data_IF_567048018675
#
_entry.id   IF_567048018675
#
_cell.length_a   1.000
_cell.length_b   1.000
_cell.length_c   1.000
_cell.angle_alpha   90.00
_cell.angle_beta   90.00
_cell.angle_gamma   90.00
#
_symmetry.space_group_name_H-M   'P 1'
#
loop_
_entity.id
_entity.type
_entity.pdbx_description
1 polymer ?
#
# COMPACT_ATOMS: atom_id res chain seq x y z
N UNK A 1 14.67 -19.44 -1.51
CA UNK A 1 14.36 -18.68 -2.59
C UNK A 1 14.82 -17.27 -2.45
N UNK A 2 15.37 -16.84 -3.46
CA UNK A 2 15.36 -15.56 -3.38
C UNK A 2 14.46 -14.09 -3.87
N UNK A 3 14.70 -13.11 -2.96
CA UNK A 3 13.38 -12.18 -3.06
C UNK A 3 13.13 -11.56 -3.99
N UNK A 4 12.14 -11.10 -4.68
CA UNK A 4 11.45 -10.64 -5.60
C UNK A 4 12.17 -9.29 -6.48
N UNK A 5 12.63 -9.36 -7.48
CA UNK A 5 12.96 -7.56 -7.64
C UNK A 5 11.72 -7.20 -7.78
N UNK A 6 12.14 -5.59 -7.94
CA UNK A 6 10.89 -5.15 -7.92
C UNK A 6 10.25 -5.19 -9.27
N UNK A 7 10.37 -5.27 -10.72
CA UNK A 7 9.83 -5.55 -11.74
C UNK A 7 9.08 -7.00 -11.38
N UNK A 8 9.28 -8.27 -11.10
CA UNK A 8 9.21 -8.79 -10.36
C UNK A 8 7.78 -8.64 -9.79
N UNK A 9 7.60 -7.85 -8.89
CA UNK A 9 6.66 -7.09 -7.86
C UNK A 9 5.28 -6.23 -8.40
N UNK A 10 6.17 -5.48 -9.84
CA UNK A 10 5.33 -4.88 -10.60
C UNK A 10 4.51 -5.81 -11.73
N UNK A 11 5.06 -6.58 -11.98
CA UNK A 11 4.55 -7.87 -13.36
C UNK A 11 3.09 -8.67 -12.56
N UNK A 12 3.65 -9.32 -10.97
CA UNK A 12 2.67 -9.26 -10.29
C UNK A 12 1.50 -8.80 -10.18
N UNK A 13 1.49 -7.26 -9.88
CA UNK A 13 0.52 -6.47 -9.20
C UNK A 13 -0.32 -6.48 -10.94
N UNK A 14 0.19 -6.21 -11.66
CA UNK A 14 -0.47 -6.20 -13.07
C UNK A 14 -1.19 -7.28 -13.45
N UNK A 15 -0.39 -8.77 -13.46
CA UNK A 15 -0.81 -9.69 -13.38
C UNK A 15 -2.09 -10.39 -12.56
N UNK A 16 -2.27 -9.84 -11.31
CA UNK A 16 -3.34 -9.63 -10.11
C UNK A 16 -4.80 -8.61 -10.63
N UNK A 17 -4.05 -7.38 -11.03
CA UNK A 17 -5.29 -6.69 -11.45
C UNK A 17 -6.10 -7.33 -13.18
N UNK A 18 -4.87 -7.72 -13.69
CA UNK A 18 -5.64 -8.12 -14.70
C UNK A 18 -7.00 -9.51 -14.69
N UNK A 19 -6.37 -10.08 -13.73
CA UNK A 19 -7.27 -11.43 -13.44
C UNK A 19 -8.37 -10.69 -12.71
N UNK A 20 -8.34 -10.03 -11.47
CA UNK A 20 -9.31 -9.45 -11.20
C UNK A 20 -10.68 -8.45 -11.93
N UNK A 21 -9.96 -7.93 -13.05
CA UNK A 21 -11.04 -7.63 -13.46
C UNK A 21 -12.03 -8.43 -14.97
N UNK A 22 -11.67 -9.96 -14.99
CA UNK A 22 -11.71 -11.41 -15.46
C UNK A 22 -13.09 -11.69 -14.75
N UNK A 23 -13.20 -10.58 -13.26
CA UNK A 23 -14.60 -10.87 -12.18
C UNK A 23 -15.55 -10.37 -12.40
N UNK A 24 -17.02 -10.12 -13.16
CA UNK A 24 -17.63 -8.95 -13.49
C UNK A 24 -18.16 -8.34 -12.35
N UNK A 25 -18.51 -9.14 -11.49
CA UNK A 25 -18.74 -7.92 -9.95
C UNK A 25 -17.46 -7.73 -9.14
N UNK A 26 -16.55 -8.03 -9.65
CA UNK A 26 -15.81 -6.64 -8.98
C UNK A 26 -15.22 -5.40 -9.87
N UNK A 27 -15.78 -5.39 -11.27
CA UNK A 27 -15.69 -3.78 -11.91
C UNK A 27 -15.87 -2.80 -11.45
N UNK A 28 -16.84 -2.45 -10.78
CA UNK A 28 -17.21 -1.41 -10.29
C UNK A 28 -16.07 -1.06 -9.15
N UNK A 29 -15.78 -2.28 -8.34
CA UNK A 29 -14.86 -1.73 -6.91
C UNK A 29 -13.54 -1.40 -7.56
N UNK A 30 -13.11 -0.75 -6.33
CA UNK A 30 -11.40 0.17 -6.52
C UNK A 30 -10.45 -0.40 -6.00
N UNK A 31 -9.49 0.12 -6.85
CA UNK A 31 -8.12 -0.74 -6.47
C UNK A 31 -6.85 0.05 -6.59
N UNK A 32 -6.12 0.41 -5.41
CA UNK A 32 -5.30 0.82 -5.72
C UNK A 32 -3.62 0.11 -5.39
N UNK A 33 -2.23 0.04 -5.80
CA UNK A 33 -1.31 -0.24 -5.26
C UNK A 33 -1.03 0.24 -3.93
N UNK A 34 -0.19 0.10 -2.64
CA UNK A 34 -0.20 0.80 -1.89
C UNK A 34 1.01 0.17 -1.38
N UNK A 35 0.73 0.29 0.09
CA UNK A 35 2.42 -0.38 1.01
C UNK A 35 3.79 -0.16 0.43
N UNK A 36 4.63 -1.40 1.00
CA UNK A 36 5.90 -1.90 0.71
C UNK A 36 6.30 -0.91 -0.94
N UNK A 37 5.67 -1.54 -2.06
CA UNK A 37 6.12 -1.61 -3.44
C UNK A 37 5.66 -0.06 -3.83
N UNK A 38 4.85 1.00 -3.51
CA UNK A 38 4.63 2.17 -4.01
C UNK A 38 5.52 2.89 -3.03
N UNK A 39 6.65 2.60 -1.85
CA UNK A 39 7.60 3.12 -1.35
C UNK A 39 8.78 2.87 -2.13
N UNK A 40 9.25 1.59 -2.77
CA UNK A 40 10.08 1.25 -3.62
C UNK A 40 10.47 1.79 -4.79
N UNK A 41 8.69 2.53 -5.30
CA UNK A 41 9.16 3.11 -6.62
C UNK A 41 9.33 4.31 -6.47
N UNK A 42 8.70 5.26 -5.39
CA UNK A 42 9.20 6.81 -5.21
C UNK A 42 10.46 6.72 -4.65
N UNK A 43 11.41 5.67 -3.91
CA UNK A 43 12.05 6.33 -3.12
C UNK A 43 13.26 4.80 -3.42
N UNK A 44 13.65 4.61 -4.65
CA UNK A 44 14.51 3.41 -5.26
C UNK A 44 15.67 3.01 -4.22
N UNK A 45 16.33 3.47 -3.59
CA UNK A 45 17.27 3.54 -3.37
C UNK A 45 17.19 3.24 -1.37
N UNK A 46 15.98 3.51 -1.09
CA UNK A 46 15.93 3.50 0.34
C UNK A 46 15.82 2.37 0.98
N UNK A 47 14.77 1.21 0.51
CA UNK A 47 14.09 0.01 0.70
C UNK A 47 13.43 -1.14 -0.21
N UNK A 48 13.91 -2.32 -0.29
CA UNK A 48 13.24 -3.24 -0.72
C UNK A 48 11.69 -3.44 0.21
N UNK A 49 10.91 -4.45 -0.75
CA UNK A 49 9.89 -5.18 -0.12
C UNK A 49 9.73 -6.55 -0.94
N UNK A 50 9.01 -7.64 -0.38
CA UNK A 50 8.55 -8.88 -0.94
C UNK A 50 7.19 -9.26 -1.11
N UNK A 51 6.19 -8.17 -1.06
CA UNK A 51 4.55 -8.17 -1.07
C UNK A 51 4.30 -6.95 -1.85
N UNK A 52 2.89 -7.74 -2.38
CA UNK A 52 2.17 -6.11 -3.01
C UNK A 52 1.08 -5.89 -2.44
N UNK A 53 0.55 -4.88 -1.80
CA UNK A 53 -0.10 -4.28 -1.13
C UNK A 53 -1.53 -4.18 -2.24
N UNK A 54 -2.29 -4.19 -1.72
CA UNK A 54 -3.82 -4.01 -2.39
C UNK A 54 -4.68 -3.24 -1.54
N UNK A 55 -5.22 -2.13 -1.99
CA UNK A 55 -6.24 -0.80 -0.95
C UNK A 55 -7.41 -1.40 -2.28
N UNK A 56 -8.34 -2.45 -1.25
CA UNK A 56 -9.76 -2.54 -2.50
C UNK A 56 -10.57 -2.10 -1.74
N UNK A 57 -11.84 -1.67 -2.29
CA UNK A 57 -13.11 -1.38 -1.95
C UNK A 57 -14.55 -2.46 -2.50
N UNK A 58 -13.86 -4.10 -2.36
CA UNK A 58 -14.99 -5.12 -2.41
C UNK A 58 -15.11 -5.68 -1.05
N UNK A 59 -16.94 -5.17 -0.95
CA UNK A 59 -17.32 -5.82 0.11
C UNK A 59 -16.85 -7.33 0.40
N UNK A 60 -16.93 -7.28 1.86
CA UNK A 60 -15.89 -8.59 2.28
C UNK A 60 -14.49 -9.45 2.08
N UNK A 61 -14.10 -8.31 1.70
CA UNK A 61 -12.42 -7.96 1.68
C UNK A 61 -11.49 -7.93 3.32
N UNK A 62 -10.78 -9.13 3.01
CA UNK A 62 -10.30 -9.76 2.29
C UNK A 62 -10.38 -11.12 2.07
N UNK A 63 -10.99 -11.48 2.44
CA UNK A 63 -11.55 -13.01 2.48
C UNK A 63 -12.57 -13.14 1.43
N UNK A 64 -13.17 -12.49 0.86
CA UNK A 64 -14.62 -12.57 -0.52
C UNK A 64 -13.46 -12.80 -1.61
N UNK A 65 -12.71 -12.21 -1.81
CA UNK A 65 -11.75 -12.06 -3.01
C UNK A 65 -10.41 -13.07 -3.30
N UNK A 66 -9.87 -12.95 -1.90
CA UNK A 66 -9.11 -14.91 -1.98
C UNK A 66 -9.97 -15.73 -2.16
N UNK A 67 -11.03 -15.85 -1.61
CA UNK A 67 -11.69 -17.39 -1.99
C UNK A 67 -12.08 -16.91 -3.05
N UNK A 68 -12.80 -16.01 -3.97
CA UNK A 68 -12.85 -15.69 -5.38
C UNK A 68 -11.74 -16.35 -5.93
N UNK A 69 -10.66 -16.01 -6.28
CA UNK A 69 -9.42 -15.93 -6.80
C UNK A 69 -8.78 -17.60 -6.70
N UNK A 70 -8.80 -17.97 -5.11
CA UNK A 70 -8.81 -19.73 -5.67
C UNK A 70 -9.78 -20.60 -6.11
N UNK A 71 -11.18 -19.91 -5.90
CA UNK A 71 -11.76 -21.17 -7.01
C UNK A 71 -11.91 -20.52 -8.12
N UNK A 72 -11.39 -19.61 -9.15
CA UNK A 72 -11.33 -19.37 -10.57
C UNK A 72 -10.65 -19.25 -11.32
N UNK A 73 -9.25 -19.01 -10.61
CA UNK A 73 -7.94 -19.12 -10.64
C UNK A 73 -7.03 -19.54 -10.16
N UNK A 74 -6.82 -20.99 -9.84
CA UNK A 74 -6.57 -21.64 -8.91
C UNK A 74 -5.15 -22.01 -9.28
N UNK A 75 -4.58 -22.13 -10.46
CA UNK A 75 -3.46 -22.43 -11.01
C UNK A 75 -2.46 -21.38 -11.13
N UNK A 76 -2.90 -20.33 -10.32
CA UNK A 76 -2.09 -18.62 -10.16
C UNK A 76 -2.21 -18.26 -9.00
N UNK A 77 -3.38 -18.74 -7.43
CA UNK A 77 -3.17 -18.30 -6.74
C UNK A 77 -2.95 -19.92 -5.37
N UNK A 78 -2.25 -19.39 -4.23
CA UNK A 78 -1.94 -20.59 -3.20
C UNK A 78 -2.27 -19.71 -2.14
N UNK A 79 -2.82 -20.24 -0.98
CA UNK A 79 -3.06 -19.51 0.64
C UNK A 79 -2.46 -20.68 1.31
N UNK A 80 -1.24 -20.09 1.64
CA UNK A 80 -0.47 -21.05 2.98
C UNK A 80 -0.55 -20.20 4.32
N UNK A 81 -1.35 -21.01 5.12
CA UNK A 81 -1.83 -20.12 7.00
C UNK A 81 -2.44 -19.19 5.85
N UNK A 82 -2.14 -17.50 6.82
CA UNK A 82 -2.34 -16.64 6.44
C UNK A 82 -2.20 -15.41 5.37
N UNK A 83 -1.04 -16.03 4.70
CA UNK A 83 -0.15 -15.84 3.71
C UNK A 83 -1.08 -16.29 2.03
N UNK A 84 -1.31 -15.15 1.35
CA UNK A 84 -1.87 -15.15 -0.10
C UNK A 84 -0.91 -15.19 -0.89
N UNK A 85 -0.52 -16.03 -1.86
CA UNK A 85 0.35 -15.88 -3.11
C UNK A 85 -0.29 -16.03 -4.17
N UNK A 86 0.18 -14.88 -5.33
CA UNK A 86 0.40 -15.05 -6.52
C UNK A 86 1.72 -16.11 -6.99
N UNK A 87 1.28 -16.80 -8.17
CA UNK A 87 2.20 -17.69 -8.82
C UNK A 87 2.52 -17.15 -9.95
N UNK A 88 3.91 -16.84 -10.07
CA UNK A 88 4.59 -15.90 -11.24
C UNK A 88 5.10 -16.63 -12.23
N UNK A 89 5.09 -16.71 -13.76
CA UNK A 89 5.12 -17.93 -14.64
C UNK A 89 6.36 -18.38 -15.00
N UNK A 90 7.58 -17.68 -13.77
CA UNK A 90 8.52 -18.58 -13.49
C UNK A 90 8.59 -19.39 -12.39
N UNK A 91 7.52 -19.73 -11.84
CA UNK A 91 6.88 -20.30 -10.41
C UNK A 91 7.22 -19.77 -8.88
N UNK A 92 8.06 -18.27 -9.03
CA UNK A 92 8.18 -17.68 -8.28
C UNK A 92 6.64 -17.30 -7.23
N UNK A 93 6.62 -17.39 -5.92
CA UNK A 93 5.57 -16.95 -4.85
C UNK A 93 5.53 -15.81 -4.51
N UNK A 94 4.52 -14.73 -5.23
CA UNK A 94 4.56 -13.04 -4.58
C UNK A 94 3.49 -13.22 -3.70
N UNK A 95 3.95 -12.46 -2.77
CA UNK A 95 2.61 -12.33 -1.47
C UNK A 95 1.82 -11.43 -2.04
N UNK A 96 0.66 -11.47 -1.98
CA UNK A 96 -0.51 -10.45 -2.13
C UNK A 96 -1.50 -10.62 -1.39
N UNK A 97 -1.53 -8.99 -0.48
CA UNK A 97 -1.56 -8.85 0.70
C UNK A 97 -3.26 -7.44 0.27
N UNK A 98 -4.26 -7.88 1.14
CA UNK A 98 -5.36 -7.17 0.23
C UNK A 98 -5.81 -6.61 1.60
N UNK A 99 -5.96 -5.04 1.58
CA UNK A 99 -6.24 -4.49 2.64
C UNK A 99 -7.74 -3.62 2.34
N UNK A 100 -8.65 -4.18 3.05
CA UNK A 100 -9.68 -3.32 2.44
C UNK A 100 -9.70 -2.39 2.99
N UNK A 101 -10.71 -1.18 2.33
CA UNK A 101 -10.70 0.10 2.35
C UNK A 101 -11.30 0.68 3.71
N UNK A 102 -12.01 0.22 4.43
CA UNK A 102 -12.37 0.42 6.28
C UNK A 102 -11.18 0.18 6.81
N UNK A 103 -10.23 -0.18 6.69
CA UNK A 103 -8.56 -0.16 7.57
C UNK A 103 -7.45 0.66 7.09
N UNK A 104 -8.27 1.33 5.75
CA UNK A 104 -7.47 2.57 6.05
C UNK A 104 -8.17 3.67 6.21
N UNK A 105 -7.19 5.12 6.18
CA UNK A 105 -8.22 6.32 6.85
C UNK A 105 -9.04 7.15 6.11
N UNK A 106 -8.29 6.93 4.74
CA UNK A 106 -9.98 7.49 3.82
C UNK A 106 -9.17 6.38 2.23
N UNK A 107 -10.39 6.59 1.57
CA UNK A 107 -10.13 5.97 -0.05
C UNK A 107 -8.81 7.17 -0.55
N UNK A 108 -7.87 7.03 -1.07
CA UNK A 108 -6.78 7.56 -1.93
C UNK A 108 -7.13 7.46 -3.12
N UNK A 109 -7.11 9.07 -3.85
CA UNK A 109 -7.51 9.71 -5.06
C UNK A 109 -6.91 8.80 -6.54
N UNK A 110 -5.78 7.88 -6.17
CA UNK A 110 -5.06 7.20 -7.37
C UNK A 110 -6.24 5.61 -7.36
N UNK A 111 -7.40 5.16 -6.34
CA UNK A 111 -8.10 4.10 -6.49
C UNK A 111 -8.69 4.27 -7.44
N UNK A 112 -8.69 3.57 -8.45
CA UNK A 112 -9.67 3.52 -9.93
C UNK A 112 -10.54 2.13 -10.08
N UNK A 113 -11.50 2.30 -10.35
CA UNK A 113 -12.45 1.37 -10.99
C UNK A 113 -11.28 -0.40 -11.08
N UNK A 114 -12.02 -1.40 -11.09
CA UNK A 114 -10.99 -2.30 -11.75
C UNK A 114 -11.52 -2.55 -12.83
N UNK A 115 -12.58 -2.35 -13.52
CA UNK A 115 -12.80 -2.69 -14.88
C UNK A 115 -11.68 -1.73 -15.59
N UNK A 116 -11.81 -0.11 -15.37
CA UNK A 116 -10.34 0.89 -15.87
C UNK A 116 -9.06 1.21 -15.31
N UNK A 117 -8.93 -0.08 -14.37
CA UNK A 117 -7.28 0.12 -13.99
C UNK A 117 -6.38 -0.39 -15.42
N UNK A 118 -5.21 0.19 -15.49
CA UNK A 118 -4.41 -0.29 -16.56
C UNK A 118 -3.50 -1.61 -16.25
N UNK A 119 -3.09 -2.68 -16.05
CA UNK A 119 -1.81 -3.47 -15.97
C UNK A 119 -0.66 -3.51 -15.93
N UNK A 120 -0.33 -2.28 -17.22
CA UNK A 120 0.38 -1.60 -17.85
C UNK A 120 1.22 -0.57 -16.77
N UNK A 121 -0.06 0.31 -16.30
CA UNK A 121 -0.02 1.10 -15.79
C UNK A 121 -0.35 1.51 -14.19
N UNK A 122 -0.12 0.95 -12.96
CA UNK A 122 -0.65 0.68 -12.65
C UNK A 122 -1.12 1.62 -11.12
N UNK A 123 -2.38 1.22 -10.88
CA UNK A 123 -2.22 2.78 -9.77
C UNK A 123 -2.20 2.87 -8.75
N UNK A 124 -1.21 3.15 -8.80
CA UNK A 124 -0.56 3.56 -7.50
C UNK A 124 -0.96 4.83 -6.43
N UNK A 125 -0.73 4.64 -4.98
CA UNK A 125 -1.09 5.22 -4.30
C UNK A 125 -0.16 6.73 -4.56
N UNK A 126 -0.89 8.11 -4.74
CA UNK A 126 0.48 9.31 -4.38
C UNK A 126 1.28 9.09 -3.04
N UNK A 127 2.41 9.56 -3.74
CA UNK A 127 3.61 9.81 -2.47
C UNK A 127 2.99 10.37 -1.55
N UNK A 128 2.03 11.50 -1.07
CA UNK A 128 1.18 12.22 0.11
C UNK A 128 0.23 11.56 0.44
N UNK A 129 -0.20 10.93 -0.30
CA UNK A 129 -1.18 9.81 0.05
C UNK A 129 -0.78 8.47 1.03
N UNK A 130 0.35 8.17 0.29
CA UNK A 130 1.61 7.37 1.40
C UNK A 130 1.87 7.68 2.70
N UNK A 131 2.64 8.91 2.48
CA UNK A 131 2.82 9.42 3.47
C UNK A 131 2.28 9.81 4.53
N UNK A 132 0.65 10.01 4.05
CA UNK A 132 -0.67 9.87 5.06
C UNK A 132 -1.01 8.87 6.18
N UNK A 133 -1.01 7.94 5.14
CA UNK A 133 -1.07 6.03 4.99
C UNK A 133 -0.40 5.61 6.46
N UNK A 134 1.24 6.09 6.18
CA UNK A 134 2.56 5.82 6.96
C UNK A 134 2.31 6.00 8.07
N UNK A 135 1.77 7.82 8.31
CA UNK A 135 1.98 8.28 9.41
C UNK A 135 0.82 7.77 10.01
N UNK A 136 -0.70 7.63 9.41
CA UNK A 136 -1.69 7.11 10.52
C UNK A 136 -1.48 5.67 10.88
N UNK A 137 -0.73 4.73 10.43
CA UNK A 137 -0.65 3.39 10.32
C UNK A 137 0.29 2.85 11.41
N UNK A 138 1.06 3.87 11.89
CA UNK A 138 2.33 3.62 12.84
C UNK A 138 1.72 3.02 13.57
N UNK A 139 0.95 3.78 14.70
CA UNK A 139 0.08 3.52 15.90
C UNK A 139 -0.71 1.98 16.02
N UNK A 140 -1.17 2.14 14.86
CA UNK A 140 -2.31 0.85 15.05
C UNK A 140 -1.36 -0.65 14.65
N UNK A 141 -0.17 -0.93 13.63
CA UNK A 141 0.62 -1.48 13.59
C UNK A 141 0.79 -2.34 15.36
N UNK A 142 0.46 -4.06 14.79
CA UNK A 142 0.52 -5.13 15.88
C UNK A 142 1.96 -5.59 16.37
N UNK A 143 2.63 -4.97 15.54
CA UNK A 143 4.31 -5.38 16.17
C UNK A 143 5.09 -3.84 16.10
N UNK A 144 5.83 -3.73 17.43
CA UNK A 144 7.17 -3.33 17.41
C UNK A 144 7.54 -2.54 16.10
N UNK A 145 8.23 -3.90 15.22
CA UNK A 145 8.87 -3.45 14.69
C UNK A 145 8.56 -2.65 13.05
N UNK A 146 7.02 -3.20 13.05
CA UNK A 146 5.96 -3.09 11.87
C UNK A 146 5.51 -1.14 12.18
N UNK A 147 5.58 -0.93 13.66
CA UNK A 147 5.67 0.65 13.84
C UNK A 147 6.62 0.90 14.01
N UNK A 148 7.63 0.85 13.57
CA UNK A 148 9.38 1.51 13.86
C UNK A 148 9.17 1.75 11.95
N UNK A 149 8.74 0.69 11.57
CA UNK A 149 9.13 0.78 9.69
C UNK A 149 8.41 1.49 9.39
N UNK A 150 6.72 1.87 9.82
CA UNK A 150 6.03 2.62 9.34
C UNK A 150 6.17 4.27 9.46
N UNK A 151 7.37 4.00 10.50
CA UNK A 151 7.23 5.58 11.33
C UNK A 151 8.80 5.63 10.74
N UNK A 152 9.90 5.09 10.22
CA UNK A 152 11.01 5.46 9.32
C UNK A 152 10.41 5.63 8.25
N UNK A 153 9.67 4.86 7.09
CA UNK A 153 9.06 4.86 5.72
C UNK A 153 8.38 6.85 5.62
N UNK A 154 7.74 6.97 7.07
CA UNK A 154 7.27 8.02 7.03
C UNK A 154 8.23 9.46 6.96
N UNK A 155 9.10 8.93 7.67
CA UNK A 155 10.14 9.64 7.59
C UNK A 155 10.90 10.07 6.39
N UNK A 156 11.02 9.12 5.82
CA UNK A 156 11.77 8.89 4.52
C UNK A 156 10.99 9.61 3.58
N UNK A 157 9.85 9.57 3.64
CA UNK A 157 9.01 10.10 2.65
C UNK A 157 9.08 11.59 3.09
N UNK A 158 8.79 12.17 3.80
CA UNK A 158 8.78 13.56 4.22
C UNK A 158 9.72 14.41 4.22
N UNK A 159 10.93 13.92 4.39
CA UNK A 159 12.33 14.44 4.11
C UNK A 159 12.63 14.23 2.43
N UNK A 160 12.41 13.11 1.52
CA UNK A 160 12.21 13.04 0.22
C UNK A 160 11.45 14.17 -0.32
N UNK A 161 10.08 14.08 -0.08
CA UNK A 161 8.82 15.12 -0.55
C UNK A 161 9.20 16.57 -0.51
N UNK A 162 10.29 16.96 1.02
CA UNK A 162 10.30 18.09 1.21
C UNK A 162 11.55 18.59 1.04
N UNK A 163 12.10 17.96 0.42
CA UNK A 163 13.55 18.07 -0.62
C UNK A 163 13.21 19.12 -2.06
N UNK A 164 11.86 18.14 -2.37
CA UNK A 164 11.38 18.75 -3.92
C UNK A 164 10.02 20.09 -3.68
N UNK A 165 9.96 20.40 -2.50
CA UNK A 165 9.01 21.60 -2.09
C UNK A 165 8.16 21.23 -1.12
N UNK A 166 7.32 22.38 -0.72
CA UNK A 166 6.35 22.07 0.40
C UNK A 166 5.47 21.09 0.34
N UNK A 167 5.33 20.15 1.53
CA UNK A 167 4.54 19.53 1.59
C UNK A 167 2.75 20.13 1.74
N UNK A 168 2.05 19.81 1.18
CA UNK A 168 0.44 20.27 1.17
C UNK A 168 -0.76 19.25 1.39
N UNK A 169 -0.81 19.23 2.21
CA UNK A 169 -2.12 18.47 2.48
C UNK A 169 -3.63 18.63 2.22
N UNK A 170 -4.35 17.89 1.60
CA UNK A 170 -5.35 18.29 1.48
C UNK A 170 -6.39 18.43 2.98
N UNK A 171 -7.42 18.37 3.48
CA UNK A 171 -8.11 18.23 4.91
C UNK A 171 -8.14 17.00 5.12
N UNK A 172 -8.84 15.69 4.39
CA UNK A 172 -9.11 14.56 4.53
C UNK A 172 -7.19 13.86 4.98
N UNK A 173 -6.19 14.25 4.40
CA UNK A 173 -4.94 13.73 4.90
C UNK A 173 -4.25 14.49 5.96
N UNK A 174 -4.95 15.76 6.13
CA UNK A 174 -4.47 16.46 7.66
C UNK A 174 -5.26 15.92 8.84
N UNK A 175 -6.93 15.22 8.41
CA UNK A 175 -7.08 14.55 9.84
C UNK A 175 -6.32 13.29 9.82
N UNK A 176 -6.32 12.82 8.95
CA UNK A 176 -5.28 11.01 8.85
C UNK A 176 -3.99 11.17 9.30
N UNK A 177 -3.45 12.37 8.74
CA UNK A 177 -1.55 12.51 9.88
C UNK A 177 -1.84 12.75 10.95
N UNK A 178 -2.66 14.06 11.77
CA UNK A 178 -3.33 14.01 13.23
C UNK A 178 -3.47 12.93 14.03
N UNK A 179 -4.09 12.04 13.56
CA UNK A 179 -4.60 10.61 14.49
C UNK A 179 -3.23 9.88 14.57
N UNK A 180 -2.30 9.92 13.73
CA UNK A 180 -0.78 8.94 14.09
C UNK A 180 0.21 9.90 14.22
N UNK A 181 0.26 11.18 14.33
CA UNK A 181 0.93 12.26 14.79
C UNK A 181 1.90 11.98 16.09
N UNK A 182 1.57 11.30 17.25
CA UNK A 182 2.04 11.24 18.71
C UNK A 182 3.00 9.61 18.40
N UNK A 183 1.79 8.78 17.70
CA UNK A 183 2.94 7.28 17.85
C UNK A 183 4.10 7.74 16.64
N UNK A 184 4.06 8.42 15.42
CA UNK A 184 5.07 8.53 14.24
C UNK A 184 5.90 9.17 14.88
N UNK A 185 5.95 10.40 16.06
CA UNK A 185 6.95 11.83 16.52
C UNK A 185 7.87 10.53 17.79
N UNK A 186 7.12 9.64 18.39
CA UNK A 186 7.84 8.61 19.28
C UNK A 186 8.56 7.77 18.63
N UNK A 187 8.47 6.99 17.47
CA UNK A 187 9.26 6.10 16.57
C UNK A 187 9.89 6.69 15.28
N UNK A 188 10.02 7.92 15.09
CA UNK A 188 10.64 8.26 13.69
C UNK A 188 11.69 8.89 13.99
N UNK A 189 12.24 8.74 15.37
CA UNK A 189 13.47 9.78 15.84
C UNK A 189 13.33 11.58 15.50
N UNK A 190 12.15 12.02 15.18
CA UNK A 190 11.73 13.40 15.14
C UNK A 190 10.61 13.57 15.89
N UNK A 191 11.03 14.70 16.55
CA UNK A 191 9.89 15.42 17.70
C UNK A 191 8.65 15.83 16.75
N UNK A 192 7.77 16.07 17.60
CA UNK A 192 5.96 16.40 17.02
C UNK A 192 6.46 18.25 16.65
N UNK A 193 7.40 18.55 16.67
CA UNK A 193 7.43 20.16 16.42
C UNK A 193 8.28 20.10 14.85
N UNK A 194 9.12 19.05 14.86
CA UNK A 194 9.28 18.74 13.34
C UNK A 194 8.76 18.63 12.59
N UNK A 195 7.13 17.18 13.18
CA UNK A 195 6.70 17.00 11.93
C UNK A 195 5.66 17.92 11.71
N UNK A 196 5.04 18.95 12.62
CA UNK A 196 4.28 20.15 12.25
C UNK A 196 4.47 20.94 11.67
N UNK A 197 5.65 22.12 11.58
CA UNK A 197 6.61 22.42 11.00
C UNK A 197 6.73 21.55 9.13
N UNK A 198 7.07 20.57 9.09
CA UNK A 198 6.98 19.65 7.81
C UNK A 198 5.90 19.13 6.90
N UNK A 199 5.03 19.24 7.66
CA UNK A 199 3.78 18.83 6.96
C UNK A 199 2.72 20.36 7.51
N UNK A 200 2.86 21.12 7.72
CA UNK A 200 2.40 22.55 7.38
C UNK A 200 0.78 22.47 8.41
N UNK A 201 1.21 21.94 9.81
CA UNK A 201 0.41 21.14 10.80
C UNK A 201 -0.56 22.33 11.67
N UNK A 202 0.78 23.75 11.54
CA UNK A 202 0.32 24.67 12.23
C UNK A 202 -1.54 25.20 12.16
#
# INVERSE_FOLDING_TARGET
MSAPSFAELEDAAGAVIRILKTIPEFAAAKIAVIGGLSLWKYIRRYRTTEDVDFLITIQGAPKAVKDKLLAIHAGSFQQHAQLFYYKAQNGKLIQIDITPDWQSPYLPSAAVAISSAEPSSLPYISEIDLLAFKINSCGLRPTPAKKLRDATDARSLAEDLGSRGPIILTPVQKTAVLQGLEDVAQLSRKDQAWWKEKLALS
#
